data_IF_765430327245
#
_entry.id   IF_765430327245
#
_cell.length_a   1.000
_cell.length_b   1.000
_cell.length_c   1.000
_cell.angle_alpha   90.00
_cell.angle_beta   90.00
_cell.angle_gamma   90.00
#
_symmetry.space_group_name_H-M   'P 1'
#
loop_
_entity.id
_entity.type
_entity.pdbx_description
1 polymer ?
#
# COMPACT_ATOMS: atom_id res chain seq x y z
N UNK A 1 -18.51 -10.67 -10.42
CA UNK A 1 -17.56 -8.79 -10.05
C UNK A 1 -17.44 -9.06 -8.47
N UNK A 2 -16.40 -9.10 -8.12
CA UNK A 2 -15.51 -8.85 -6.96
C UNK A 2 -15.52 -7.54 -6.29
N UNK A 3 -15.97 -7.25 -4.62
CA UNK A 3 -15.45 -6.06 -4.50
C UNK A 3 -14.27 -6.27 -3.46
N UNK A 4 -13.45 -5.24 -3.96
CA UNK A 4 -12.15 -5.44 -2.93
C UNK A 4 -11.87 -4.09 -2.64
N UNK A 5 -11.74 -3.86 -0.93
CA UNK A 5 -11.81 -2.81 -0.02
C UNK A 5 -10.31 -2.91 0.19
N UNK A 6 -10.04 -0.90 0.17
CA UNK A 6 -8.45 -0.74 0.43
C UNK A 6 -8.44 0.41 1.59
N UNK A 7 -7.81 0.33 2.89
CA UNK A 7 -7.57 1.41 3.79
C UNK A 7 -6.27 1.81 3.91
N UNK A 8 -6.10 3.22 4.00
CA UNK A 8 -4.32 3.19 4.44
C UNK A 8 -4.68 4.58 5.36
N UNK A 9 -4.19 4.83 6.14
CA UNK A 9 -4.13 6.15 7.16
C UNK A 9 -2.47 6.66 6.86
N UNK A 10 -3.13 7.95 7.04
CA UNK A 10 -1.70 9.39 6.88
C UNK A 10 -1.83 10.38 8.02
N UNK A 11 -0.70 10.66 8.46
CA UNK A 11 -0.74 11.90 9.42
C UNK A 11 -0.83 13.41 9.22
N UNK A 12 -1.71 13.80 8.97
CA UNK A 12 -1.80 15.52 8.50
C UNK A 12 -1.99 16.23 9.02
N UNK A 13 -1.11 17.39 9.74
CA UNK A 13 -1.05 18.59 10.21
C UNK A 13 -1.35 17.62 11.59
N UNK A 14 -0.76 16.80 12.19
CA UNK A 14 -1.06 16.33 13.56
C UNK A 14 -2.86 15.21 13.58
N UNK A 15 -3.07 15.14 12.90
CA UNK A 15 -4.38 14.37 12.72
C UNK A 15 -4.26 13.24 11.51
N UNK A 16 -5.13 12.17 12.28
CA UNK A 16 -4.94 10.64 11.45
C UNK A 16 -6.13 10.81 10.96
N UNK A 17 -5.84 10.96 9.27
CA UNK A 17 -7.08 10.40 8.16
C UNK A 17 -6.94 9.30 7.94
N UNK A 18 -8.30 9.00 7.62
CA UNK A 18 -8.41 7.57 7.18
C UNK A 18 -8.97 7.70 5.69
N UNK A 19 -8.21 7.01 4.70
CA UNK A 19 -8.59 6.62 3.29
C UNK A 19 -9.00 5.94 3.17
N UNK A 20 -10.24 5.06 2.39
CA UNK A 20 -10.99 4.18 2.42
C UNK A 20 -11.32 3.61 0.40
N UNK A 21 -10.91 3.20 0.12
CA UNK A 21 -11.24 2.73 -1.11
C UNK A 21 -12.23 1.63 -1.68
N UNK A 22 -13.32 1.75 -2.38
CA UNK A 22 -13.73 0.61 -2.99
C UNK A 22 -13.61 0.48 -4.31
N UNK A 23 -13.03 -0.56 -4.13
CA UNK A 23 -12.68 -1.30 -5.66
C UNK A 23 -13.48 -2.31 -6.20
N UNK A 24 -13.99 -2.61 -7.54
CA UNK A 24 -14.88 -3.27 -8.20
C UNK A 24 -14.03 -4.19 -9.22
N UNK A 25 -13.62 -5.74 -9.08
CA UNK A 25 -13.19 -6.26 -9.69
C UNK A 25 -13.51 -6.87 -10.86
N UNK A 26 -13.16 -7.48 -12.14
CA UNK A 26 -13.74 -7.81 -12.88
C UNK A 26 -12.60 -9.08 -13.42
N UNK A 27 -12.66 -10.16 -12.55
CA UNK A 27 -11.78 -11.84 -13.20
C UNK A 27 -11.50 -11.82 -14.19
N UNK A 28 -12.43 -11.73 -14.93
CA UNK A 28 -12.17 -12.05 -16.62
C UNK A 28 -11.78 -11.10 -17.65
N UNK A 29 -11.60 -9.99 -17.45
CA UNK A 29 -10.72 -8.69 -17.95
C UNK A 29 -9.32 -8.41 -17.38
N UNK A 30 -8.98 -8.81 -16.33
CA UNK A 30 -7.61 -9.16 -15.35
C UNK A 30 -7.70 -7.68 -15.15
N UNK A 31 -6.07 -7.64 -14.24
CA UNK A 31 -5.96 -6.39 -13.30
C UNK A 31 -5.93 -5.18 -13.78
N UNK A 32 -5.95 -4.94 -15.08
CA UNK A 32 -6.27 -3.66 -15.96
C UNK A 32 -7.86 -2.97 -15.87
N UNK A 33 -8.80 -4.25 -15.45
CA UNK A 33 -9.80 -3.45 -15.52
C UNK A 33 -10.97 -3.36 -14.20
N UNK A 34 -9.80 -3.14 -13.22
CA UNK A 34 -10.11 -2.52 -11.68
C UNK A 34 -10.75 -1.17 -11.58
N UNK A 35 -12.06 -1.32 -11.03
CA UNK A 35 -12.26 0.16 -10.97
C UNK A 35 -12.92 0.73 -10.01
N UNK A 36 -12.47 1.86 -9.74
CA UNK A 36 -12.38 2.85 -8.25
C UNK A 36 -13.92 2.73 -8.33
N UNK A 37 -15.06 2.32 -7.67
CA UNK A 37 -16.21 2.28 -7.52
C UNK A 37 -16.95 3.41 -6.02
N UNK A 38 -16.18 4.16 -5.59
CA UNK A 38 -16.18 5.19 -4.32
C UNK A 38 -14.52 5.19 -3.71
N UNK A 39 -14.65 6.37 -3.44
CA UNK A 39 -13.81 6.79 -2.27
C UNK A 39 -14.18 8.04 -1.33
N UNK A 40 -13.48 7.38 -0.11
CA UNK A 40 -13.73 7.89 1.20
C UNK A 40 -12.15 8.56 1.81
N UNK A 41 -12.53 10.02 2.51
CA UNK A 41 -11.53 10.48 3.39
C UNK A 41 -11.84 11.40 4.73
N UNK A 42 -11.73 11.01 5.29
CA UNK A 42 -11.93 11.41 6.51
C UNK A 42 -11.37 11.32 7.80
N UNK A 43 -10.93 12.17 8.96
CA UNK A 43 -10.60 12.21 10.52
C UNK A 43 -11.27 10.84 11.02
N UNK A 44 -12.40 10.50 10.71
CA UNK A 44 -13.10 9.42 11.10
C UNK A 44 -13.42 8.25 10.30
N UNK A 45 -12.95 6.76 10.52
CA UNK A 45 -13.39 5.70 10.21
C UNK A 45 -14.47 5.62 9.50
N UNK A 46 -15.48 5.47 9.91
CA UNK A 46 -16.50 5.38 9.84
C UNK A 46 -17.41 6.07 9.25
N UNK A 47 -16.88 7.22 8.78
CA UNK A 47 -17.42 8.16 8.32
C UNK A 47 -16.73 8.33 6.74
N UNK A 48 -15.24 7.81 6.90
CA UNK A 48 -14.84 7.70 5.67
C UNK A 48 -14.95 6.46 5.06
N UNK A 49 -15.64 5.20 5.76
CA UNK A 49 -16.15 4.14 4.84
C UNK A 49 -17.55 4.33 4.54
N UNK A 50 -18.58 5.16 5.32
CA UNK A 50 -19.98 6.12 4.80
C UNK A 50 -19.91 6.63 3.38
N UNK A 51 -18.96 7.65 3.02
CA UNK A 51 -18.16 8.39 1.76
C UNK A 51 -17.71 7.43 0.78
N UNK A 52 -16.86 6.30 1.03
CA UNK A 52 -16.84 5.11 0.12
C UNK A 52 -17.73 4.53 -0.27
N UNK A 53 -19.13 4.21 0.61
CA UNK A 53 -20.16 3.81 -0.11
C UNK A 53 -20.05 1.75 0.43
N UNK A 54 -19.26 1.85 1.67
CA UNK A 54 -19.23 0.86 2.13
C UNK A 54 -20.20 0.30 3.31
N UNK A 55 -21.44 -0.43 2.73
CA UNK A 55 -22.30 -0.68 4.12
C UNK A 55 -22.07 -2.18 4.55
N UNK A 56 -21.40 -2.48 4.08
CA UNK A 56 -20.83 -4.29 4.53
C UNK A 56 -20.16 -3.60 6.04
N UNK A 57 -20.99 -4.67 6.92
CA UNK A 57 -19.91 -4.38 8.54
C UNK A 57 -18.63 -5.54 8.67
N UNK A 58 -19.01 -6.32 7.53
CA UNK A 58 -17.81 -7.55 7.72
C UNK A 58 -17.03 -6.87 6.81
N UNK A 59 -16.93 -6.25 5.71
CA UNK A 59 -15.70 -5.48 5.34
C UNK A 59 -15.31 -4.01 6.32
N UNK A 60 -15.94 -3.66 7.11
CA UNK A 60 -15.43 -2.56 7.47
C UNK A 60 -14.84 -2.97 8.91
N UNK A 61 -15.26 -4.30 9.14
CA UNK A 61 -14.31 -5.14 10.19
C UNK A 61 -12.76 -5.43 9.95
N UNK A 62 -12.92 -5.99 8.94
CA UNK A 62 -11.65 -6.35 8.12
C UNK A 62 -10.57 -5.27 8.20
N UNK A 63 -11.39 -4.15 7.31
CA UNK A 63 -10.31 -2.81 7.37
C UNK A 63 -10.11 -2.50 8.79
N UNK A 64 -10.69 -2.32 9.38
CA UNK A 64 -10.20 -2.23 11.01
C UNK A 64 -8.81 -2.55 11.28
N UNK A 65 -9.03 -3.54 11.17
CA UNK A 65 -8.50 -5.09 11.80
C UNK A 65 -6.99 -4.40 11.01
N UNK A 66 -6.86 -4.30 9.78
CA UNK A 66 -6.10 -3.84 8.74
C UNK A 66 -4.98 -2.93 9.08
N UNK A 67 -5.95 -1.86 9.32
CA UNK A 67 -5.63 -0.15 10.29
C UNK A 67 -4.57 -0.79 11.47
N UNK A 68 -4.94 -1.92 12.22
CA UNK A 68 -4.61 -2.30 13.19
C UNK A 68 -2.76 -2.65 13.11
N UNK A 69 -3.08 -3.57 12.17
CA UNK A 69 -1.80 -4.35 11.48
C UNK A 69 -0.84 -3.39 11.03
N UNK A 70 -1.06 -2.31 10.38
CA UNK A 70 -0.41 -1.29 10.18
C UNK A 70 -0.18 -0.15 10.62
N UNK A 71 -0.34 0.10 11.82
CA UNK A 71 -0.08 0.67 13.41
C UNK A 71 0.97 0.09 13.77
N UNK A 72 0.99 -1.28 13.74
CA UNK A 72 2.69 -2.01 14.35
C UNK A 72 3.14 -1.45 13.81
N UNK A 73 5.19 -1.24 14.50
CA UNK A 73 5.84 -0.58 13.80
C UNK A 73 6.31 -1.75 12.44
N UNK A 74 5.77 -1.75 11.52
CA UNK A 74 6.19 -2.77 10.56
C UNK A 74 7.77 -2.36 10.46
N UNK A 75 8.72 -2.94 10.72
CA UNK A 75 10.18 -3.71 10.44
C UNK A 75 10.26 -3.56 9.01
N UNK A 76 10.97 -2.10 8.46
CA UNK A 76 10.87 -1.51 7.23
C UNK A 76 10.71 -2.46 6.65
N UNK A 77 10.24 -2.91 5.73
CA UNK A 77 9.76 -3.53 4.64
C UNK A 77 11.10 -3.94 3.67
N UNK A 78 11.95 -4.19 3.61
CA UNK A 78 13.58 -4.50 2.96
C UNK A 78 12.98 -4.27 1.50
N UNK A 79 13.09 -3.15 1.20
CA UNK A 79 13.10 -2.93 -0.04
C UNK A 79 14.33 -4.00 -0.64
N UNK A 80 14.20 -4.68 -1.78
CA UNK A 80 15.01 -5.74 -2.04
C UNK A 80 16.54 -4.85 -1.96
N UNK A 81 17.50 -5.24 -1.56
CA UNK A 81 18.76 -4.69 -1.68
C UNK A 81 19.34 -5.68 -2.05
N UNK A 82 19.14 -4.81 -4.13
CA UNK A 82 19.79 -5.83 -4.42
C UNK A 82 21.42 -5.29 -4.45
N UNK A 83 22.12 -6.80 -4.24
CA UNK A 83 23.61 -6.83 -3.60
C UNK A 83 23.96 -6.28 -5.06
N UNK A 84 24.22 -5.32 -5.69
CA UNK A 84 25.41 -4.76 -6.57
C UNK A 84 26.75 -4.60 -6.45
N UNK A 85 27.15 -4.68 -4.81
CA UNK A 85 28.70 -4.14 -4.80
C UNK A 85 29.19 -5.53 -5.31
N UNK A 86 28.98 -7.03 -4.99
CA UNK A 86 29.84 -7.76 -5.64
C UNK A 86 30.06 -7.98 -7.13
N UNK A 87 28.66 -7.45 -8.07
CA UNK A 87 29.03 -7.68 -9.41
C UNK A 87 29.69 -6.39 -10.01
N UNK A 88 29.79 -5.20 -9.39
CA UNK A 88 30.27 -4.03 -9.42
C UNK A 88 31.55 -4.22 -9.61
N UNK A 89 32.02 -4.63 -8.14
CA UNK A 89 33.62 -4.61 -7.91
C UNK A 89 34.38 -5.60 -8.85
N UNK A 90 33.72 -6.90 -9.23
CA UNK A 90 34.18 -7.34 -10.17
C UNK A 90 34.23 -7.32 -11.25
N UNK A 91 33.41 -6.58 -11.87
CA UNK A 91 33.43 -5.48 -13.06
C UNK A 91 34.44 -4.50 -13.11
N UNK A 92 34.42 -3.53 -12.13
CA UNK A 92 35.41 -2.61 -11.70
C UNK A 92 36.71 -3.52 -11.86
N UNK A 93 37.22 -4.49 -11.50
CA UNK A 93 38.50 -5.06 -11.42
C UNK A 93 38.89 -5.93 -13.13
N UNK A 94 37.80 -6.24 -13.31
CA UNK A 94 37.71 -6.61 -14.91
C UNK A 94 38.58 -6.09 -15.75
N UNK A 95 37.67 -4.72 -15.54
CA UNK A 95 38.44 -3.42 -16.99
C UNK A 95 39.56 -3.13 -16.12
N UNK A 96 39.74 -3.03 -14.88
CA UNK A 96 41.64 -2.05 -14.54
C UNK A 96 41.31 -1.22 -13.88
N UNK A 97 40.12 -0.60 -13.30
CA UNK A 97 39.84 0.16 -13.19
C UNK A 97 40.51 0.37 -11.18
N UNK A 98 41.26 0.01 -10.97
CA UNK A 98 41.93 0.31 -9.30
C UNK A 98 41.28 1.44 -9.18
N UNK A 99 40.89 2.00 -8.12
CA UNK A 99 40.40 3.16 -6.88
C UNK A 99 42.03 3.24 -6.68
N UNK A 100 42.53 4.11 -7.02
CA UNK A 100 43.73 4.70 -6.37
C UNK A 100 42.75 5.37 -4.89
N UNK A 101 43.41 4.58 -3.79
CA UNK A 101 43.06 5.32 -2.25
C UNK A 101 44.40 6.69 -1.97
#
# INVERSE_FOLDING_TARGET
>A
MEHVYTVHTKLIEGKTYYFVKKIMTFPELGEAANLVTGYGMHTDFEKACNIAGIEDTSARKKLLAEIEHLNKPKEPAKKPSVQITESVNKWLAEIGVAVLN
#
